data_IF_502283144992
#
_entry.id   IF_502283144992
#
_cell.length_a   1.000
_cell.length_b   1.000
_cell.length_c   1.000
_cell.angle_alpha   90.00
_cell.angle_beta   90.00
_cell.angle_gamma   90.00
#
_symmetry.space_group_name_H-M   'P 1'
#
loop_
_entity.id
_entity.type
_entity.pdbx_description
1 polymer ?
#
# COMPACT_ATOMS: atom_id res chain seq x y z
N UNK A 1 97.13 36.06 3.32
CA UNK A 1 96.09 35.43 4.54
C UNK A 1 95.69 36.56 5.66
N UNK A 2 94.27 36.61 5.17
CA UNK A 2 92.87 36.83 6.06
C UNK A 2 91.82 36.11 5.65
N UNK A 3 91.51 34.65 5.58
CA UNK A 3 90.10 34.43 5.51
C UNK A 3 89.98 34.23 7.00
N UNK A 4 88.80 35.25 6.97
CA UNK A 4 88.33 35.20 8.40
C UNK A 4 87.06 34.10 7.76
N UNK A 5 87.98 33.24 8.72
CA UNK A 5 86.92 32.24 9.35
C UNK A 5 85.07 32.55 9.96
N UNK A 6 84.43 32.45 9.31
CA UNK A 6 83.43 32.76 9.66
C UNK A 6 83.04 31.80 10.82
N UNK A 7 82.36 32.13 12.14
CA UNK A 7 82.12 31.11 12.87
C UNK A 7 81.62 30.22 12.78
N UNK A 8 81.34 28.94 13.37
CA UNK A 8 80.44 27.85 13.09
C UNK A 8 78.80 28.47 13.71
N UNK A 9 78.92 29.57 14.41
CA UNK A 9 77.46 30.29 15.22
C UNK A 9 77.03 31.22 14.33
N UNK A 10 77.87 32.29 13.44
CA UNK A 10 77.49 32.99 12.69
C UNK A 10 76.94 32.68 11.79
N UNK A 11 77.90 31.16 10.90
CA UNK A 11 76.74 31.03 9.79
C UNK A 11 75.79 29.76 9.90
N UNK A 12 75.36 29.56 11.45
CA UNK A 12 74.21 28.73 12.00
C UNK A 12 73.19 30.19 11.99
N UNK A 13 73.60 31.51 13.01
CA UNK A 13 72.62 32.15 12.30
C UNK A 13 71.94 32.70 11.32
N UNK A 14 72.79 33.13 10.40
CA UNK A 14 72.86 33.51 8.46
C UNK A 14 72.21 32.46 8.24
N UNK A 15 72.00 31.32 8.44
CA UNK A 15 71.40 29.70 7.87
C UNK A 15 69.56 30.33 8.57
N UNK A 16 69.54 30.53 9.75
CA UNK A 16 68.82 31.02 10.13
C UNK A 16 67.63 32.18 9.65
N UNK A 17 68.43 32.96 9.67
CA UNK A 17 68.19 34.28 9.00
C UNK A 17 67.39 34.45 7.65
N UNK A 18 67.98 33.34 6.65
CA UNK A 18 68.04 33.25 5.61
C UNK A 18 66.59 32.04 5.26
N UNK A 19 66.44 31.17 6.28
CA UNK A 19 65.33 30.49 6.19
C UNK A 19 64.19 31.18 6.50
N UNK A 20 64.46 32.05 7.69
CA UNK A 20 62.90 33.26 7.72
C UNK A 20 62.25 34.08 6.85
N UNK A 21 63.38 34.56 6.45
CA UNK A 21 63.70 35.46 5.00
C UNK A 21 62.62 34.17 3.83
N UNK A 22 63.36 33.29 3.50
CA UNK A 22 62.82 32.92 3.23
C UNK A 22 60.98 32.09 2.89
N UNK A 23 60.77 31.89 4.25
CA UNK A 23 59.28 32.41 5.03
C UNK A 23 58.41 32.68 4.40
N UNK A 24 58.82 34.15 4.73
CA UNK A 24 58.28 35.37 4.70
C UNK A 24 58.35 35.60 3.43
N UNK A 25 58.81 35.36 2.22
CA UNK A 25 58.85 35.38 1.11
C UNK A 25 57.90 34.46 0.25
N UNK A 26 57.42 33.47 0.60
CA UNK A 26 56.83 32.09 0.42
C UNK A 26 55.53 32.86 0.94
N UNK A 27 55.42 33.16 2.13
CA UNK A 27 54.07 33.89 2.18
C UNK A 27 53.68 35.43 1.75
N UNK A 28 54.54 36.23 1.52
CA UNK A 28 54.41 37.18 0.17
C UNK A 28 53.81 36.82 -1.19
N UNK A 29 54.59 35.95 -2.01
CA UNK A 29 54.56 35.15 -2.60
C UNK A 29 52.64 34.40 -2.89
N UNK A 30 52.78 33.76 -1.73
CA UNK A 30 51.01 33.35 -1.95
C UNK A 30 49.73 34.74 -1.84
N UNK A 31 50.36 35.57 -1.17
CA UNK A 31 49.46 36.59 -1.09
C UNK A 31 49.21 37.63 -2.26
N UNK A 32 50.84 37.47 -2.92
CA UNK A 32 50.66 38.15 -4.46
C UNK A 32 50.13 37.26 -5.50
N UNK A 33 50.09 35.98 -5.28
CA UNK A 33 49.41 34.94 -5.78
C UNK A 33 47.84 34.82 -6.05
N UNK A 34 47.19 34.93 -4.52
CA UNK A 34 45.37 35.25 -4.42
C UNK A 34 45.56 36.56 -5.01
N UNK A 35 45.90 37.34 -4.89
CA UNK A 35 45.92 39.02 -5.27
C UNK A 35 45.46 39.07 -6.91
N UNK A 36 46.78 38.34 -7.49
CA UNK A 36 46.58 37.99 -8.74
C UNK A 36 45.05 37.31 -9.30
N UNK A 37 45.20 36.24 -8.96
CA UNK A 37 43.82 35.56 -8.96
C UNK A 37 42.58 36.31 -8.85
N UNK A 38 42.41 37.13 -7.81
CA UNK A 38 41.10 37.57 -7.39
C UNK A 38 41.19 38.90 -8.78
N UNK A 39 42.06 39.43 -9.36
CA UNK A 39 42.70 40.75 -10.42
C UNK A 39 41.76 39.76 -11.39
N UNK A 40 42.48 39.11 -11.68
CA UNK A 40 42.42 37.76 -13.42
C UNK A 40 40.46 37.34 -13.03
N UNK A 41 39.95 37.12 -12.24
CA UNK A 41 38.82 36.86 -11.87
C UNK A 41 37.62 38.50 -12.09
N UNK A 42 38.17 39.81 -10.98
CA UNK A 42 37.84 40.82 -11.76
C UNK A 42 37.75 41.50 -13.33
N UNK A 43 38.62 41.30 -14.08
CA UNK A 43 38.95 41.28 -15.12
C UNK A 43 38.61 40.45 -16.46
N UNK A 44 38.09 39.23 -15.91
CA UNK A 44 37.05 38.36 -16.54
C UNK A 44 35.19 38.46 -16.46
N UNK A 45 35.27 39.04 -15.31
CA UNK A 45 33.88 39.73 -15.34
C UNK A 45 33.80 41.26 -15.81
N UNK A 46 34.31 42.02 -16.17
CA UNK A 46 34.79 42.99 -16.77
C UNK A 46 34.62 42.89 -17.89
N UNK A 47 35.34 42.06 -18.75
CA UNK A 47 35.38 41.78 -19.76
C UNK A 47 33.90 40.80 -20.72
N UNK A 48 33.63 40.50 -19.47
CA UNK A 48 32.55 39.43 -19.93
C UNK A 48 30.72 41.13 -20.18
N UNK A 49 31.03 41.63 -19.06
CA UNK A 49 30.02 42.69 -19.26
C UNK A 49 30.71 43.86 -20.26
N UNK A 50 31.33 44.09 -20.89
CA UNK A 50 31.85 44.91 -22.34
C UNK A 50 31.32 43.92 -23.03
N UNK A 51 31.62 42.93 -23.49
CA UNK A 51 31.16 41.94 -24.61
C UNK A 51 29.55 41.95 -24.60
N UNK A 52 28.80 41.54 -23.30
CA UNK A 52 27.31 41.90 -23.47
C UNK A 52 26.56 42.66 -23.89
N UNK A 53 27.55 44.33 -23.26
CA UNK A 53 26.96 45.77 -23.55
C UNK A 53 26.84 45.84 -24.86
N UNK A 54 27.82 45.19 -25.83
CA UNK A 54 28.00 45.01 -27.17
C UNK A 54 27.11 44.38 -28.06
N UNK A 55 26.53 43.37 -27.24
CA UNK A 55 25.59 42.21 -28.01
C UNK A 55 24.24 43.38 -28.42
N UNK A 56 23.29 42.26 -29.82
CA UNK A 56 22.53 43.13 -30.01
C UNK A 56 21.06 43.07 -28.67
N UNK A 57 20.15 44.17 -28.76
CA UNK A 57 18.83 43.91 -27.97
C UNK A 57 18.27 43.04 -27.96
N UNK A 58 17.96 41.57 -29.03
CA UNK A 58 17.35 40.39 -28.42
C UNK A 58 18.29 39.53 -28.08
N UNK A 59 19.57 39.41 -28.14
CA UNK A 59 21.24 38.87 -27.36
C UNK A 59 20.70 38.99 -25.67
N UNK A 60 20.67 40.43 -25.39
CA UNK A 60 20.19 41.19 -24.29
C UNK A 60 19.08 40.62 -23.68
N UNK A 61 18.06 40.68 -24.29
CA UNK A 61 16.42 40.33 -23.93
C UNK A 61 16.46 38.34 -23.80
N UNK A 62 17.07 37.80 -24.26
CA UNK A 62 16.66 36.58 -24.38
C UNK A 62 18.38 35.51 -23.12
N UNK A 63 18.81 36.80 -23.04
CA UNK A 63 19.80 36.19 -21.68
C UNK A 63 18.84 36.81 -20.26
N UNK A 64 18.09 37.73 -20.38
CA UNK A 64 17.56 37.76 -19.01
C UNK A 64 16.39 36.83 -18.96
N UNK A 65 15.74 36.59 -20.07
CA UNK A 65 14.24 35.79 -20.19
C UNK A 65 14.76 34.59 -19.66
N UNK A 66 16.53 34.18 -19.85
CA UNK A 66 16.90 32.59 -18.96
C UNK A 66 17.29 32.54 -17.67
N UNK A 67 17.65 34.05 -17.75
CA UNK A 67 17.61 34.13 -15.86
C UNK A 67 16.49 34.36 -15.05
N UNK A 68 15.81 34.67 -15.58
CA UNK A 68 14.17 35.11 -14.72
C UNK A 68 13.66 33.33 -15.19
N UNK A 69 13.75 32.55 -16.12
CA UNK A 69 13.70 30.89 -15.76
C UNK A 69 14.20 30.33 -15.30
N UNK A 70 15.47 30.72 -14.90
CA UNK A 70 16.65 30.10 -13.57
C UNK A 70 16.32 30.42 -12.17
N UNK A 71 15.34 31.60 -12.08
CA UNK A 71 14.95 32.22 -11.00
C UNK A 71 13.72 31.65 -10.77
N UNK A 72 12.93 31.01 -11.41
CA UNK A 72 11.73 30.38 -11.23
C UNK A 72 12.07 28.76 -11.05
N UNK A 73 12.89 28.21 -11.65
CA UNK A 73 13.55 26.67 -11.49
C UNK A 73 14.10 26.47 -10.18
N UNK A 74 14.50 27.74 -9.95
CA UNK A 74 15.27 27.21 -8.33
C UNK A 74 13.88 28.02 -7.27
N UNK A 75 13.24 28.69 -7.42
CA UNK A 75 12.47 28.54 -6.44
C UNK A 75 11.73 27.06 -6.53
N UNK A 76 11.22 26.23 -7.90
CA UNK A 76 10.44 25.41 -7.84
C UNK A 76 11.31 23.61 -7.18
N UNK A 77 12.77 24.14 -7.48
CA UNK A 77 13.20 23.29 -6.55
C UNK A 77 13.60 23.43 -5.03
N UNK A 78 13.47 24.68 -4.80
CA UNK A 78 13.33 24.82 -3.13
C UNK A 78 11.83 24.33 -2.19
N UNK A 79 10.84 24.69 -3.14
CA UNK A 79 9.66 23.63 -2.87
C UNK A 79 9.54 22.47 -2.74
N UNK A 80 10.08 21.96 -4.06
CA UNK A 80 10.14 20.21 -3.99
C UNK A 80 11.14 19.67 -2.83
N UNK A 81 12.49 20.49 -2.93
CA UNK A 81 13.03 20.07 -1.95
C UNK A 81 12.62 19.88 -0.44
N UNK A 82 11.41 20.72 0.08
CA UNK A 82 10.51 21.00 1.08
C UNK A 82 10.00 19.35 1.01
N UNK A 83 8.93 19.90 -0.09
CA UNK A 83 8.40 18.99 0.05
C UNK A 83 9.01 17.40 0.16
N UNK A 84 9.70 16.90 0.02
CA UNK A 84 10.43 15.65 0.09
C UNK A 84 10.83 15.74 1.52
N UNK A 85 11.43 16.74 2.22
CA UNK A 85 12.02 16.66 3.24
C UNK A 85 10.54 16.32 4.42
N UNK A 86 9.76 17.23 4.04
CA UNK A 86 8.36 16.62 4.75
C UNK A 86 7.87 15.49 4.57
N UNK A 87 7.53 15.02 3.62
CA UNK A 87 7.34 13.73 3.21
C UNK A 87 8.02 12.50 3.48
N UNK A 88 9.29 12.83 4.09
CA UNK A 88 10.21 11.88 4.72
C UNK A 88 10.05 11.57 6.07
N UNK A 89 9.68 12.96 6.68
CA UNK A 89 9.21 13.08 7.81
C UNK A 89 8.08 11.89 8.08
N UNK A 90 7.46 12.38 7.58
CA UNK A 90 5.91 11.88 7.59
C UNK A 90 6.15 10.55 7.27
N UNK A 91 7.18 9.63 6.64
CA UNK A 91 7.36 8.32 6.17
C UNK A 91 7.59 7.67 7.27
N UNK A 92 8.92 8.25 8.09
CA UNK A 92 9.42 8.59 9.13
C UNK A 92 8.80 7.59 10.30
N UNK A 93 8.14 8.89 10.79
CA UNK A 93 6.75 8.73 11.72
C UNK A 93 5.86 7.46 11.47
N UNK A 94 5.45 7.57 10.12
CA UNK A 94 4.51 6.42 10.00
C UNK A 94 5.49 4.74 10.78
N UNK A 95 6.56 5.10 9.88
CA UNK A 95 7.50 3.68 9.98
C UNK A 95 7.81 2.93 11.35
N UNK A 96 7.69 4.26 12.51
CA UNK A 96 7.74 4.04 13.81
C UNK A 96 6.99 3.57 14.55
N UNK A 97 5.77 4.13 13.89
CA UNK A 97 4.17 3.82 14.94
C UNK A 97 3.80 2.20 14.14
N UNK A 98 4.07 1.95 12.91
CA UNK A 98 3.80 0.79 12.48
C UNK A 98 4.77 -0.04 13.23
N UNK A 99 6.01 -0.28 13.66
CA UNK A 99 6.78 -0.92 14.27
C UNK A 99 6.26 -1.33 15.39
N UNK A 100 6.08 -0.29 16.20
CA UNK A 100 5.72 -0.03 17.97
C UNK A 100 4.24 -1.24 17.79
N UNK A 101 3.71 -0.45 16.61
CA UNK A 101 2.20 -1.86 16.40
C UNK A 101 2.62 -2.93 16.64
N UNK A 102 3.77 -3.31 15.45
CA UNK A 102 4.20 -4.70 15.06
C UNK A 102 4.59 -5.69 16.59
N UNK A 103 5.76 -4.76 17.18
CA UNK A 103 6.14 -4.87 18.49
C UNK A 103 5.33 -5.23 19.15
N UNK A 104 4.42 -4.39 19.99
CA UNK A 104 2.91 -4.79 20.17
C UNK A 104 2.64 -6.09 20.35
N UNK A 105 1.74 -6.03 19.25
CA UNK A 105 1.10 -7.39 18.31
C UNK A 105 2.04 -8.59 18.77
N UNK A 106 3.71 -8.45 18.43
CA UNK A 106 3.98 -9.93 18.53
C UNK A 106 4.08 -9.88 20.25
N UNK A 107 4.70 -9.42 21.37
CA UNK A 107 4.37 -9.54 22.59
C UNK A 107 3.39 -10.36 22.92
N UNK A 108 2.06 -9.37 22.43
CA UNK A 108 0.97 -9.73 23.00
C UNK A 108 0.71 -11.40 22.86
N UNK A 109 1.01 -11.79 21.09
CA UNK A 109 0.73 -13.14 20.69
C UNK A 109 1.79 -13.58 21.51
N UNK A 110 3.05 -13.54 21.66
CA UNK A 110 4.03 -14.34 22.58
C UNK A 110 3.27 -14.86 24.07
N UNK A 111 2.37 -13.63 24.59
CA UNK A 111 1.83 -14.08 25.97
C UNK A 111 0.26 -14.99 25.71
N UNK A 112 -0.07 -15.34 24.49
CA UNK A 112 -1.53 -16.04 24.22
C UNK A 112 -0.74 -17.11 23.97
N UNK A 113 0.67 -17.23 23.74
CA UNK A 113 0.96 -18.67 23.24
C UNK A 113 1.47 -18.94 24.38
N UNK A 114 2.10 -18.81 25.38
CA UNK A 114 2.53 -19.17 26.63
C UNK A 114 0.63 -19.36 27.43
N UNK A 115 0.09 -18.44 27.74
CA UNK A 115 -0.89 -18.86 28.56
C UNK A 115 -1.73 -19.90 28.31
N UNK A 116 -1.96 -20.21 26.29
CA UNK A 116 -2.42 -21.23 25.68
C UNK A 116 -2.01 -22.44 26.36
N UNK A 117 -0.70 -22.80 26.26
CA UNK A 117 0.35 -23.79 26.92
C UNK A 117 -0.06 -24.14 28.40
N UNK A 118 0.18 -23.24 29.01
CA UNK A 118 -0.20 -23.86 30.38
C UNK A 118 -1.72 -23.98 30.67
N UNK A 119 -2.80 -23.41 29.69
CA UNK A 119 -4.37 -23.91 30.33
C UNK A 119 -4.28 -25.28 29.56
N UNK A 120 -3.33 -25.78 28.33
CA UNK A 120 -3.72 -26.90 27.93
C UNK A 120 -2.93 -28.08 28.64
N UNK A 121 -2.27 -27.75 29.36
CA UNK A 121 -1.07 -28.55 30.56
C UNK A 121 -2.25 -28.82 31.39
N UNK A 122 -3.10 -27.52 31.86
CA UNK A 122 -3.99 -27.82 33.18
C UNK A 122 -4.87 -28.82 32.62
N UNK A 123 -5.52 -28.49 31.63
CA UNK A 123 -6.51 -29.35 30.51
C UNK A 123 -6.21 -30.94 31.01
N UNK A 124 -4.83 -31.34 30.46
CA UNK A 124 -4.32 -32.53 30.84
C UNK A 124 -4.08 -33.17 32.41
N UNK A 125 -3.54 -32.05 33.12
CA UNK A 125 -3.53 -32.93 34.41
C UNK A 125 -5.09 -33.22 34.46
N UNK A 126 -6.13 -32.10 34.78
CA UNK A 126 -7.67 -32.27 35.24
C UNK A 126 -8.00 -33.67 34.33
N UNK A 127 -8.01 -33.88 32.86
CA UNK A 127 -8.32 -34.96 32.35
C UNK A 127 -7.79 -36.67 33.24
N UNK A 128 -6.41 -36.23 33.61
CA UNK A 128 -5.78 -37.53 34.32
C UNK A 128 -6.42 -37.74 35.28
N UNK A 129 -6.26 -36.68 36.28
CA UNK A 129 -6.99 -36.45 37.82
C UNK A 129 -8.83 -37.39 37.66
N UNK A 130 -9.91 -37.05 36.89
CA UNK A 130 -10.56 -37.28 36.08
C UNK A 130 -10.73 -38.85 36.03
N UNK A 131 -9.69 -39.64 35.19
CA UNK A 131 -9.42 -40.69 34.85
C UNK A 131 -9.31 -41.91 35.89
N UNK A 132 -8.09 -40.88 36.89
CA UNK A 132 -8.45 -41.48 38.38
C UNK A 132 -9.49 -42.22 39.35
N UNK A 133 -9.79 -40.82 39.31
CA UNK A 133 -11.35 -40.72 39.80
C UNK A 133 -12.16 -41.32 39.20
N UNK A 134 -12.46 -41.45 38.08
CA UNK A 134 -13.71 -42.60 37.43
C UNK A 134 -12.90 -44.34 37.47
N UNK A 135 -11.99 -44.41 37.77
CA UNK A 135 -10.86 -46.06 38.04
C UNK A 135 -11.82 -46.06 39.44
N UNK A 136 -11.62 -44.90 40.60
CA UNK A 136 -11.39 -45.25 41.73
C UNK A 136 -12.83 -45.35 42.43
N UNK A 137 -13.97 -44.88 41.01
CA UNK A 137 -15.37 -44.42 41.18
C UNK A 137 -16.15 -46.23 40.76
N UNK A 138 -15.44 -47.15 40.06
CA UNK A 138 -15.25 -48.36 39.15
C UNK A 138 -15.04 -49.23 40.21
N UNK A 139 -13.99 -49.42 40.80
CA UNK A 139 -13.69 -50.18 42.17
C UNK A 139 -14.57 -50.34 42.89
N UNK A 140 -15.09 -49.01 43.21
CA UNK A 140 -15.59 -48.82 44.42
C UNK A 140 -17.28 -49.62 44.13
N UNK A 141 -17.71 -49.64 43.49
CA UNK A 141 -18.69 -50.01 43.09
C UNK A 141 -18.60 -51.35 42.76
N UNK A 142 -17.51 -51.87 42.17
CA UNK A 142 -17.34 -53.20 42.44
C UNK A 142 -17.30 -54.12 43.43
N UNK A 143 -16.93 -53.44 44.62
CA UNK A 143 -17.16 -53.68 46.09
C UNK A 143 -18.57 -53.80 46.57
N UNK A 144 -19.44 -53.20 46.35
CA UNK A 144 -21.19 -53.28 46.90
C UNK A 144 -21.67 -54.84 46.25
N UNK A 145 -22.83 -54.26 46.78
CA UNK A 145 -23.46 -55.89 46.53
C UNK A 145 -24.34 -55.74 45.18
N UNK A 146 -24.99 -56.79 44.73
CA UNK A 146 -25.29 -56.59 42.76
C UNK A 146 -26.60 -55.93 43.18
N UNK A 147 -28.18 -55.76 44.31
CA UNK A 147 -28.74 -54.85 44.69
C UNK A 147 -28.27 -53.36 44.50
N UNK A 148 -26.84 -53.08 45.08
CA UNK A 148 -26.64 -51.30 45.41
C UNK A 148 -26.18 -51.40 44.29
N UNK A 149 -25.15 -51.52 43.54
CA UNK A 149 -24.79 -51.47 41.91
C UNK A 149 -25.85 -51.29 40.87
N UNK A 150 -26.41 -52.14 41.33
CA UNK A 150 -28.26 -51.78 40.02
C UNK A 150 -28.71 -50.88 40.39
N UNK A 151 -29.32 -50.63 41.76
CA UNK A 151 -29.74 -48.84 42.16
C UNK A 151 -28.47 -48.12 41.79
N UNK A 152 -27.67 -48.01 41.91
CA UNK A 152 -26.33 -47.05 41.26
C UNK A 152 -26.54 -46.63 39.90
N UNK A 153 -26.36 -47.39 38.95
CA UNK A 153 -26.29 -47.71 37.48
C UNK A 153 -27.49 -46.92 37.09
N UNK A 154 -28.76 -47.31 37.63
CA UNK A 154 -30.15 -46.94 37.56
C UNK A 154 -30.02 -45.37 37.51
N UNK A 155 -29.36 -44.96 38.58
CA UNK A 155 -29.51 -43.46 39.03
C UNK A 155 -28.40 -42.63 38.06
N UNK A 156 -27.12 -43.22 38.01
CA UNK A 156 -26.20 -42.55 37.24
C UNK A 156 -27.01 -42.61 35.72
N UNK A 157 -27.72 -43.28 35.44
CA UNK A 157 -28.23 -43.03 33.99
C UNK A 157 -29.55 -42.20 33.59
N UNK A 158 -30.20 -41.81 34.64
CA UNK A 158 -31.15 -40.60 34.67
C UNK A 158 -30.31 -39.48 34.96
N UNK A 159 -29.40 -39.29 35.44
CA UNK A 159 -28.22 -37.84 35.10
C UNK A 159 -27.55 -37.40 33.71
N UNK A 160 -27.52 -38.38 33.13
CA UNK A 160 -26.82 -38.27 31.73
C UNK A 160 -27.74 -38.07 30.73
N UNK A 161 -29.38 -38.14 30.55
CA UNK A 161 -30.08 -37.63 29.72
C UNK A 161 -31.08 -36.40 30.02
N UNK A 162 -30.89 -35.73 31.15
CA UNK A 162 -31.65 -35.14 31.51
C UNK A 162 -31.18 -33.61 32.13
N UNK A 163 -29.57 -34.00 32.00
CA UNK A 163 -29.15 -32.49 32.44
C UNK A 163 -27.62 -32.17 31.29
N UNK A 164 -27.65 -33.02 30.59
CA UNK A 164 -26.84 -32.82 29.66
C UNK A 164 -26.83 -31.88 28.72
N UNK A 165 -28.17 -30.86 28.85
CA UNK A 165 -27.95 -29.79 28.01
C UNK A 165 -28.48 -28.51 28.17
N UNK A 166 -28.22 -28.49 29.45
CA UNK A 166 -27.80 -26.72 30.33
C UNK A 166 -26.21 -26.61 30.11
N UNK A 167 -26.02 -25.47 29.12
CA UNK A 167 -24.97 -24.51 29.53
C UNK A 167 -24.35 -24.08 30.91
N UNK A 168 -23.20 -23.83 31.54
CA UNK A 168 -22.92 -23.48 32.34
C UNK A 168 -23.62 -22.29 32.99
N UNK A 169 -23.80 -21.14 31.84
CA UNK A 169 -24.77 -20.06 31.99
C UNK A 169 -26.10 -20.34 32.53
N UNK A 170 -26.78 -21.45 31.84
CA UNK A 170 -28.03 -21.83 32.33
C UNK A 170 -27.94 -22.28 33.52
N UNK A 171 -26.92 -23.21 34.11
CA UNK A 171 -26.66 -23.52 34.92
C UNK A 171 -26.74 -22.45 36.58
N UNK A 172 -26.40 -21.63 35.80
CA UNK A 172 -25.68 -20.09 36.95
C UNK A 172 -27.05 -19.52 37.31
N UNK A 173 -28.31 -19.53 36.40
CA UNK A 173 -29.22 -18.68 36.29
C UNK A 173 -30.49 -19.81 36.76
N UNK A 174 -30.27 -21.12 36.99
CA UNK A 174 -31.15 -21.63 37.48
C UNK A 174 -30.83 -21.89 39.02
N UNK A 175 -29.76 -21.70 39.46
CA UNK A 175 -29.41 -22.03 41.25
C UNK A 175 -29.69 -20.02 41.79
N UNK A 176 -29.71 -18.86 40.85
CA UNK A 176 -30.15 -17.78 41.58
C UNK A 176 -31.24 -17.50 41.74
N UNK A 177 -32.73 -18.41 41.83
CA UNK A 177 -33.76 -18.54 42.49
C UNK A 177 -33.85 -18.76 43.92
N UNK A 178 -34.61 -18.43 44.97
CA UNK A 178 -34.61 -18.56 46.02
C UNK A 178 -36.18 -19.24 46.75
N UNK A 179 -36.56 -19.55 45.28
CA UNK A 179 -37.76 -20.22 45.81
C UNK A 179 -37.65 -21.53 46.07
N UNK A 180 -38.43 -22.49 46.95
CA UNK A 180 -38.18 -23.54 47.50
C UNK A 180 -38.64 -24.64 46.44
N UNK A 181 -37.86 -25.30 45.79
CA UNK A 181 -38.59 -26.22 45.00
C UNK A 181 -38.86 -27.15 45.84
N UNK A 182 -39.95 -27.91 45.04
CA UNK A 182 -40.53 -29.07 45.84
C UNK A 182 -39.85 -30.13 44.81
N UNK A 183 -38.84 -31.41 45.34
CA UNK A 183 -38.40 -32.27 45.28
C UNK A 183 -36.89 -32.05 43.75
N UNK A 184 -36.61 -31.39 44.38
CA UNK A 184 -34.86 -30.73 43.60
C UNK A 184 -35.50 -30.14 42.22
N UNK A 185 -36.28 -30.15 41.67
CA UNK A 185 -36.95 -29.43 40.41
C UNK A 185 -36.71 -28.24 40.45
N UNK A 186 -36.06 -27.32 39.52
CA UNK A 186 -35.84 -26.28 39.76
C UNK A 186 -36.69 -25.23 39.62
N UNK A 187 -37.79 -24.29 40.72
CA UNK A 187 -38.48 -23.37 39.89
C UNK A 187 -39.21 -22.74 39.30
N UNK A 188 -40.49 -22.87 38.56
CA UNK A 188 -40.73 -22.32 36.76
C UNK A 188 -40.29 -20.94 37.27
N UNK A 189 -39.64 -20.36 37.81
CA UNK A 189 -39.38 -18.52 37.73
C UNK A 189 -37.89 -19.10 37.44
N UNK A 190 -37.30 -20.14 37.40
CA UNK A 190 -35.51 -20.36 37.38
C UNK A 190 -35.44 -20.83 35.82
N UNK A 191 -36.45 -21.74 35.73
CA UNK A 191 -36.81 -22.29 34.28
C UNK A 191 -36.38 -20.62 33.10
N UNK A 192 -38.11 -20.12 33.48
CA UNK A 192 -38.30 -19.02 32.84
C UNK A 192 -36.98 -18.01 32.28
N UNK A 193 -36.10 -18.00 33.50
CA UNK A 193 -35.43 -16.95 33.60
C UNK A 193 -33.93 -17.85 32.55
N UNK A 194 -33.83 -18.91 32.94
CA UNK A 194 -32.89 -19.64 32.07
C UNK A 194 -33.03 -19.25 30.39
N UNK A 195 -34.25 -20.15 30.21
CA UNK A 195 -34.99 -20.00 28.97
C UNK A 195 -34.81 -18.82 28.17
N UNK A 196 -35.16 -17.42 29.19
CA UNK A 196 -35.15 -16.07 28.18
C UNK A 196 -33.64 -16.05 28.24
N UNK A 197 -32.84 -16.26 29.13
CA UNK A 197 -31.39 -15.84 29.00
C UNK A 197 -30.84 -16.44 27.81
N UNK A 198 -31.22 -17.92 27.56
CA UNK A 198 -30.62 -18.56 26.09
C UNK A 198 -30.91 -18.01 25.23
N UNK A 199 -32.24 -17.35 24.88
CA UNK A 199 -33.10 -16.54 24.04
C UNK A 199 -32.02 -15.16 23.73
N UNK A 200 -31.91 -14.79 24.67
CA UNK A 200 -31.39 -13.61 24.51
C UNK A 200 -29.52 -13.32 24.03
N UNK A 201 -28.74 -14.76 24.78
CA UNK A 201 -27.48 -14.91 23.71
C UNK A 201 -27.48 -15.43 22.40
N UNK A 202 -28.49 -15.94 22.30
CA UNK A 202 -28.86 -16.47 20.66
C UNK A 202 -29.42 -15.08 19.52
N UNK A 203 -30.13 -14.08 20.27
CA UNK A 203 -30.35 -12.60 19.86
C UNK A 203 -29.12 -12.01 19.87
N UNK A 204 -28.23 -12.00 20.72
CA UNK A 204 -27.17 -11.54 20.57
C UNK A 204 -25.99 -11.94 19.50
N UNK A 205 -26.11 -12.72 19.99
CA UNK A 205 -25.05 -13.77 18.25
C UNK A 205 -25.20 -13.48 17.30
N UNK A 206 -26.75 -13.37 17.26
CA UNK A 206 -27.53 -13.22 15.86
C UNK A 206 -27.32 -11.42 15.28
N UNK A 207 -27.43 -10.44 16.69
CA UNK A 207 -27.12 -9.51 16.04
C UNK A 207 -25.51 -9.14 15.76
N UNK A 208 -24.94 -9.91 16.19
CA UNK A 208 -22.90 -9.68 16.05
C UNK A 208 -23.07 -10.01 14.36
N UNK A 209 -23.67 -11.52 14.00
CA UNK A 209 -23.27 -11.54 12.72
C UNK A 209 -24.13 -11.02 11.90
N UNK A 210 -25.04 -10.19 12.08
CA UNK A 210 -25.97 -9.13 11.30
C UNK A 210 -25.15 -8.16 11.18
N UNK A 211 -24.18 -7.64 12.17
CA UNK A 211 -23.32 -6.62 12.47
C UNK A 211 -22.08 -6.80 11.17
N UNK A 212 -21.59 -8.20 11.90
CA UNK A 212 -20.55 -8.46 10.58
C UNK A 212 -21.03 -8.23 9.18
N UNK A 213 -22.04 -8.95 8.72
CA UNK A 213 -22.32 -8.75 7.47
C UNK A 213 -22.40 -7.69 6.97
N UNK A 214 -23.04 -6.71 7.71
CA UNK A 214 -23.31 -4.93 7.67
C UNK A 214 -22.11 -4.54 7.28
N UNK A 215 -21.17 -4.74 8.11
CA UNK A 215 -19.67 -4.19 8.02
C UNK A 215 -19.10 -4.60 6.70
N UNK A 216 -19.34 -6.13 6.05
CA UNK A 216 -18.73 -6.56 5.04
C UNK A 216 -19.39 -6.10 3.73
N UNK A 217 -20.83 -5.75 3.52
CA UNK A 217 -21.43 -5.22 2.61
C UNK A 217 -21.29 -3.72 2.35
N UNK A 218 -20.58 -2.89 3.80
CA UNK A 218 -20.56 -1.75 3.34
C UNK A 218 -19.09 -1.86 3.01
N UNK A 219 -18.07 -2.17 3.22
CA UNK A 219 -16.74 -2.27 2.56
C UNK A 219 -16.87 -2.99 1.47
N UNK A 220 -17.50 -4.21 0.80
CA UNK A 220 -17.63 -4.09 -0.34
C UNK A 220 -18.70 -3.11 -1.39
N UNK A 221 -19.53 -2.26 -0.75
CA UNK A 221 -19.72 -1.21 -1.61
C UNK A 221 -18.56 -0.19 -2.09
N UNK A 222 -18.11 -0.09 -0.69
CA UNK A 222 -16.99 1.07 -1.24
C UNK A 222 -16.09 1.05 -1.83
N UNK A 223 -15.69 -0.62 -2.24
CA UNK A 223 -15.26 -1.23 -3.15
C UNK A 223 -15.16 -0.75 -4.63
N UNK A 224 -16.83 -0.97 -4.58
CA UNK A 224 -17.41 -1.05 -5.96
C UNK A 224 -17.43 0.64 -6.38
N UNK A 225 -17.83 1.47 -4.81
CA UNK A 225 -17.85 2.76 -5.80
C UNK A 225 -16.54 3.00 -6.54
N UNK A 226 -15.23 2.93 -5.34
CA UNK A 226 -13.62 2.91 -5.71
C UNK A 226 -13.58 2.34 -7.26
N UNK A 227 -13.88 1.19 -7.38
CA UNK A 227 -13.86 0.68 -8.81
C UNK A 227 -14.10 1.31 -10.02
N UNK A 228 -15.58 2.05 -9.69
CA UNK A 228 -16.32 2.80 -10.19
C UNK A 228 -15.53 4.07 -10.92
N UNK A 229 -15.26 4.53 -9.57
CA UNK A 229 -14.57 6.05 -9.92
C UNK A 229 -13.29 5.83 -10.33
N UNK A 230 -12.22 4.81 -10.54
CA UNK A 230 -11.34 4.61 -11.42
C UNK A 230 -11.65 4.75 -12.64
N UNK A 231 -12.66 3.52 -12.91
CA UNK A 231 -13.22 3.24 -14.14
C UNK A 231 -13.68 4.85 -15.22
N UNK A 232 -14.44 5.69 -14.40
CA UNK A 232 -14.51 6.93 -15.26
C UNK A 232 -13.27 7.87 -15.20
N UNK A 233 -12.48 7.70 -14.17
CA UNK A 233 -11.14 8.66 -14.33
C UNK A 233 -10.79 8.28 -15.82
N UNK A 234 -10.46 6.73 -15.88
CA UNK A 234 -9.49 6.31 -16.55
C UNK A 234 -10.47 6.43 -18.57
N UNK A 235 -11.56 6.84 -18.21
CA UNK A 235 -12.39 6.73 -19.56
C UNK A 235 -12.47 8.34 -19.73
N UNK A 236 -12.46 9.30 -18.72
CA UNK A 236 -12.28 10.72 -18.88
C UNK A 236 -10.93 10.99 -19.16
N UNK A 237 -9.86 10.49 -19.48
CA UNK A 237 -8.59 10.52 -19.40
C UNK A 237 -8.32 10.02 -20.87
N UNK A 238 -9.09 9.36 -20.79
CA UNK A 238 -8.91 8.29 -22.64
C UNK A 238 -9.57 9.15 -23.43
N UNK A 239 -10.86 10.01 -22.99
CA UNK A 239 -11.92 10.79 -23.77
C UNK A 239 -11.22 11.91 -23.89
N UNK A 240 -10.05 12.66 -23.46
CA UNK A 240 -9.69 13.83 -23.60
C UNK A 240 -8.23 13.51 -24.15
N UNK A 241 -7.64 12.71 -24.35
CA UNK A 241 -6.56 11.89 -25.14
C UNK A 241 -7.03 12.04 -26.27
N UNK A 242 -8.46 11.32 -26.82
CA UNK A 242 -9.02 11.53 -27.95
C UNK A 242 -9.58 12.72 -28.48
N UNK A 243 -9.82 13.97 -27.76
CA UNK A 243 -10.60 15.02 -27.79
C UNK A 243 -8.93 15.27 -28.55
N UNK A 244 -7.80 15.47 -27.76
CA UNK A 244 -6.78 16.38 -28.60
C UNK A 244 -6.19 15.75 -29.88
N UNK A 245 -6.41 14.31 -30.06
CA UNK A 245 -5.62 13.79 -31.18
C UNK A 245 -7.25 14.25 -32.16
N UNK A 246 -7.87 14.64 -32.13
CA UNK A 246 -9.01 15.21 -32.89
C UNK A 246 -8.94 16.58 -33.31
N UNK A 247 -8.16 17.12 -32.30
CA UNK A 247 -7.93 18.74 -32.60
C UNK A 247 -6.89 19.17 -33.61
N UNK A 248 -5.49 17.67 -32.87
CA UNK A 248 -4.30 17.53 -33.97
C UNK A 248 -5.13 17.40 -35.35
N UNK A 249 -5.61 16.49 -35.85
CA UNK A 249 -6.05 16.33 -36.53
C UNK A 249 -6.74 17.40 -37.86
N UNK A 250 -7.40 18.06 -36.96
CA UNK A 250 -8.20 19.16 -37.55
C UNK A 250 -7.19 20.00 -37.95
N UNK A 251 -6.40 20.75 -37.06
CA UNK A 251 -5.43 22.02 -37.11
C UNK A 251 -4.15 21.30 -38.00
N UNK A 252 -3.71 19.84 -38.69
CA UNK A 252 -2.70 19.54 -39.50
C UNK A 252 -3.87 19.51 -40.95
N UNK A 253 -5.54 19.02 -40.45
CA UNK A 253 -6.13 19.49 -41.94
C UNK A 253 -5.89 20.70 -42.20
N UNK A 254 -6.31 21.29 -41.35
CA UNK A 254 -6.52 22.69 -41.82
C UNK A 254 -4.86 23.60 -42.51
N UNK A 255 -4.22 23.32 -41.44
CA UNK A 255 -2.33 23.56 -42.33
C UNK A 255 -2.34 22.80 -43.71
N UNK A 256 -2.91 21.92 -43.88
CA UNK A 256 -2.64 21.29 -44.95
C UNK A 256 -3.60 21.61 -45.83
N UNK A 257 -5.04 22.28 -46.07
CA UNK A 257 -5.97 22.99 -46.28
C UNK A 257 -5.27 24.40 -46.70
N UNK A 258 -4.52 25.19 -46.25
CA UNK A 258 -3.79 26.15 -46.40
C UNK A 258 -2.70 26.39 -47.40
N UNK A 259 -2.25 24.98 -47.31
CA UNK A 259 -1.19 24.10 -47.81
C UNK A 259 -1.75 24.04 -49.64
N UNK A 260 -2.72 23.54 -49.81
CA UNK A 260 -3.42 23.45 -50.72
C UNK A 260 -4.07 24.52 -51.68
N UNK A 261 -4.14 25.74 -50.68
CA UNK A 261 -4.61 26.75 -51.57
C UNK A 261 -3.80 27.78 -52.15
N UNK A 262 -2.11 27.49 -51.55
CA UNK A 262 -1.19 28.36 -52.13
C UNK A 262 -0.01 27.27 -53.06
N UNK A 263 -0.31 26.30 -53.93
CA UNK A 263 0.37 25.98 -55.08
C UNK A 263 0.00 25.01 -56.10
N UNK A 264 0.66 24.74 -57.10
CA UNK A 264 0.17 24.90 -58.49
C UNK A 264 -0.35 23.47 -58.30
N UNK A 265 -1.46 22.61 -59.36
CA UNK A 265 -1.62 21.34 -59.19
C UNK A 265 -0.59 20.05 -59.74
N UNK A 266 -0.36 19.39 -58.29
CA UNK A 266 0.23 18.13 -58.43
C UNK A 266 -0.42 17.06 -58.11
N UNK A 267 -0.67 15.83 -59.14
CA UNK A 267 -1.73 14.81 -59.30
C UNK A 267 -1.13 13.84 -57.69
N UNK A 268 -2.33 13.53 -57.15
CA UNK A 268 -2.39 12.30 -56.03
C UNK A 268 -2.18 11.56 -56.85
N UNK A 269 -1.04 11.04 -56.57
CA UNK A 269 -0.46 9.48 -56.59
C UNK A 269 -0.93 8.74 -55.47
N UNK A 270 -2.29 8.01 -55.02
CA UNK A 270 -2.62 7.22 -54.47
C UNK A 270 -1.87 6.57 -53.89
N UNK A 271 -1.37 6.20 -52.16
CA UNK A 271 -0.83 4.56 -51.56
C UNK A 271 -2.96 4.86 -50.56
N UNK A 272 -3.78 3.42 -51.50
CA UNK A 272 -5.14 3.12 -50.60
C UNK A 272 -4.42 2.33 -49.49
N UNK A 273 -4.15 3.34 -48.05
CA UNK A 273 -3.65 2.11 -47.27
C UNK A 273 -5.35 1.59 -46.68
N UNK A 274 -5.56 0.77 -46.94
CA UNK A 274 -6.55 -0.01 -45.86
C UNK A 274 -7.22 0.57 -44.37
N UNK A 275 -8.43 0.20 -44.60
CA UNK A 275 -9.35 1.12 -43.56
C UNK A 275 -7.60 0.37 -41.78
N UNK A 276 -8.13 -1.15 -42.42
CA UNK A 276 -7.32 -1.82 -41.11
C UNK A 276 -6.08 -0.73 -40.35
N UNK A 277 -5.25 -0.82 -41.26
CA UNK A 277 -3.75 0.19 -41.11
C UNK A 277 -3.97 1.07 -40.26
N UNK A 278 -5.04 2.48 -40.69
CA UNK A 278 -5.55 3.20 -40.23
C UNK A 278 -5.97 3.56 -39.30
N UNK A 279 -6.44 2.33 -38.70
CA UNK A 279 -7.26 1.53 -37.55
C UNK A 279 -5.95 1.00 -36.24
N UNK A 280 -5.34 0.17 -36.92
CA UNK A 280 -4.30 -0.31 -35.97
C UNK A 280 -3.30 1.08 -35.56
N UNK A 281 -3.04 2.34 -36.34
CA UNK A 281 -2.32 3.19 -35.76
C UNK A 281 -2.74 4.32 -34.76
N UNK A 282 -4.22 4.01 -33.71
CA UNK A 282 -4.76 4.44 -33.16
C UNK A 282 -5.14 3.38 -31.36
N UNK A 283 -4.73 2.09 -31.79
CA UNK A 283 -4.48 1.03 -30.98
C UNK A 283 -3.16 1.30 -30.42
N UNK A 284 -3.00 1.07 -28.91
CA UNK A 284 -2.08 1.75 -28.03
C UNK A 284 -1.62 0.06 -27.45
N UNK A 285 -1.86 -1.07 -28.18
CA UNK A 285 -1.26 -2.38 -27.85
C UNK A 285 -0.59 -3.13 -29.65
N UNK A 286 0.26 -3.76 -29.07
CA UNK A 286 1.28 -4.73 -30.06
C UNK A 286 0.14 -5.69 -30.51
N UNK A 287 -0.30 -6.22 -29.84
CA UNK A 287 -0.80 -7.76 -29.73
C UNK A 287 -2.39 -7.33 -30.47
N UNK A 288 -3.06 -6.38 -30.27
CA UNK A 288 -4.38 -5.91 -30.89
C UNK A 288 -4.25 -5.60 -32.31
N UNK A 289 -3.71 -4.75 -32.42
CA UNK A 289 -2.85 -4.04 -33.72
C UNK A 289 -2.67 -5.03 -34.88
N UNK A 290 -1.61 -6.27 -34.67
CA UNK A 290 -2.24 -6.88 -36.07
C UNK A 290 -3.22 -8.01 -36.60
N UNK A 291 -3.94 -8.16 -35.57
CA UNK A 291 -5.79 -8.86 -35.93
C UNK A 291 -6.41 -7.70 -36.61
N UNK A 292 -6.08 -6.85 -36.78
CA UNK A 292 -6.90 -5.34 -37.35
C UNK A 292 -6.41 -5.18 -38.68
N UNK A 293 -5.01 -5.03 -38.97
CA UNK A 293 -4.33 -4.89 -39.96
C UNK A 293 -4.39 -6.16 -40.83
N UNK A 294 -5.10 -7.48 -40.65
CA UNK A 294 -4.65 -8.24 -41.85
C UNK A 294 -6.34 -8.32 -42.34
N UNK A 295 -7.31 -7.59 -42.14
CA UNK A 295 -8.18 -7.45 -42.36
C UNK A 295 -8.82 -6.55 -43.63
N UNK A 296 -8.52 -6.42 -44.74
CA UNK A 296 -9.08 -5.91 -45.84
C UNK A 296 -10.80 -5.04 -45.76
N UNK A 297 -11.78 -6.36 -45.43
CA UNK A 297 -13.14 -6.71 -45.77
C UNK A 297 -13.67 -5.47 -44.18
N UNK A 298 -14.63 -4.37 -44.35
CA UNK A 298 -15.09 -3.52 -43.60
C UNK A 298 -15.72 -3.72 -42.43
N UNK A 299 -16.48 -4.91 -42.63
CA UNK A 299 -17.88 -5.69 -42.13
C UNK A 299 -16.80 -6.46 -40.49
N UNK A 300 -15.34 -7.07 -41.04
CA UNK A 300 -14.53 -7.92 -40.21
C UNK A 300 -13.89 -7.09 -39.27
N UNK A 301 -13.57 -5.89 -39.97
CA UNK A 301 -12.94 -4.58 -38.83
C UNK A 301 -13.91 -4.58 -37.75
N UNK A 302 -14.88 -4.13 -38.46
CA UNK A 302 -16.11 -3.53 -37.39
C UNK A 302 -16.15 -4.43 -36.31
N UNK A 303 -16.52 -6.25 -36.97
CA UNK A 303 -16.74 -7.50 -35.86
C UNK A 303 -15.65 -7.60 -34.78
N UNK A 304 -14.17 -7.50 -35.56
CA UNK A 304 -12.88 -7.61 -34.42
C UNK A 304 -12.94 -6.83 -33.56
N UNK A 305 -13.54 -5.01 -33.80
CA UNK A 305 -13.70 -4.37 -32.77
C UNK A 305 -14.39 -4.18 -32.25
N UNK A 306 -16.04 -4.87 -32.22
CA UNK A 306 -16.71 -4.90 -31.50
C UNK A 306 -16.41 -6.04 -30.15
N UNK A 307 -15.51 -7.17 -30.46
CA UNK A 307 -15.12 -8.26 -29.99
C UNK A 307 -13.94 -7.65 -29.02
N UNK A 308 -13.11 -6.92 -29.44
CA UNK A 308 -12.38 -6.12 -28.76
C UNK A 308 -12.66 -5.08 -27.37
N UNK A 309 -14.04 -4.50 -27.69
CA UNK A 309 -14.89 -3.81 -26.61
C UNK A 309 -15.91 -4.50 -25.80
N UNK A 310 -16.31 -5.64 -26.87
CA UNK A 310 -16.81 -6.66 -25.86
C UNK A 310 -15.57 -7.95 -25.34
N UNK A 311 -14.58 -7.27 -24.11
CA UNK A 311 -13.96 -8.29 -23.55
C UNK A 311 -14.56 -9.21 -22.83
N UNK A 312 -14.44 -10.71 -23.73
CA UNK A 312 -15.46 -11.56 -23.12
C UNK A 312 -14.71 -11.95 -22.26
N UNK A 313 -13.55 -12.51 -22.37
CA UNK A 313 -12.63 -12.88 -21.61
C UNK A 313 -12.72 -12.21 -20.12
N UNK A 314 -13.08 -10.61 -19.81
CA UNK A 314 -12.70 -9.68 -18.71
C UNK A 314 -14.03 -10.50 -18.11
N UNK A 315 -15.11 -10.27 -18.65
CA UNK A 315 -16.51 -10.65 -18.54
C UNK A 315 -16.59 -12.05 -17.81
N UNK A 316 -15.92 -13.00 -18.39
CA UNK A 316 -15.67 -14.56 -17.93
C UNK A 316 -14.92 -14.17 -16.75
N UNK A 317 -13.91 -13.40 -16.73
CA UNK A 317 -12.98 -13.55 -15.84
C UNK A 317 -13.94 -12.59 -13.98
N UNK A 318 -14.69 -12.06 -14.19
CA UNK A 318 -15.79 -11.33 -13.30
C UNK A 318 -17.08 -12.49 -13.18
N UNK A 319 -16.80 -13.09 -14.20
CA UNK A 319 -18.26 -14.22 -13.99
C UNK A 319 -17.73 -15.33 -12.90
N UNK A 320 -16.41 -15.32 -13.60
CA UNK A 320 -15.68 -16.82 -12.80
C UNK A 320 -15.40 -16.39 -11.68
N UNK A 321 -14.76 -14.99 -10.88
CA UNK A 321 -14.85 -14.54 -9.12
C UNK A 321 -15.88 -14.73 -8.77
N UNK A 322 -17.32 -14.38 -9.66
CA UNK A 322 -18.80 -14.24 -8.77
C UNK A 322 -19.15 -15.40 -8.22
N UNK A 323 -18.89 -16.52 -9.53
CA UNK A 323 -19.12 -18.00 -9.44
C UNK A 323 -18.24 -18.37 -7.55
N UNK A 324 -17.12 -18.17 -7.49
CA UNK A 324 -16.18 -18.60 -6.91
C UNK A 324 -16.50 -17.82 -5.52
N UNK A 325 -16.70 -16.69 -5.58
CA UNK A 325 -17.38 -16.12 -4.10
C UNK A 325 -18.68 -16.24 -3.19
N UNK A 326 -19.58 -16.96 -4.65
CA UNK A 326 -21.11 -17.31 -4.34
C UNK A 326 -20.81 -18.90 -3.86
N UNK A 327 -19.75 -19.51 -4.18
CA UNK A 327 -19.71 -20.87 -4.04
C UNK A 327 -18.84 -20.63 -2.67
N UNK A 328 -18.21 -20.30 -2.12
CA UNK A 328 -17.37 -19.65 -0.50
C UNK A 328 -18.23 -19.19 0.26
N UNK A 329 -19.48 -18.77 0.12
CA UNK A 329 -20.93 -18.30 0.58
C UNK A 329 -21.60 -19.44 0.93
N UNK A 330 -21.86 -20.24 -0.10
CA UNK A 330 -22.28 -21.46 0.55
C UNK A 330 -22.00 -22.67 1.13
N UNK A 331 -20.77 -22.86 0.88
CA UNK A 331 -19.40 -24.06 2.45
C UNK A 331 -19.87 -22.73 3.79
N UNK A 332 -19.76 -21.69 3.87
CA UNK A 332 -19.70 -21.04 5.04
C UNK A 332 -21.09 -21.23 5.43
N UNK A 333 -21.80 -21.22 4.91
CA UNK A 333 -23.37 -21.69 5.11
C UNK A 333 -23.84 -22.79 5.50
N UNK A 334 -22.89 -24.20 5.13
CA UNK A 334 -22.76 -25.87 5.63
C UNK A 334 -22.35 -26.10 6.26
N UNK A 335 -21.33 -25.05 7.11
CA UNK A 335 -20.49 -26.05 8.51
C UNK A 335 -21.08 -25.40 9.00
#
# INVERSE_FOLDING_TARGET
ESNAEVSNEELKQQLREALEEVEILKVELEASHRQLEGKDEALRILQSMAVFDKATSHTKAMLQKTEEEKRTLEKEINILQWEIEFDQDRFKNIEDTWTEKYDRIYCENAALKEALKLRTEEVKTLKAENAVLNQQCLEFLAMLDVKQQKVFQENMSLSRSDISDFTGLELAVLGACTCSPAEGQPCPCAKVAALTRKQLLHLKQEMENLKKSKDEAYIMADAFRIAFEQQLMQRKDQALRLAEVIKMKKETKFANWRRLRGSERVKPQGNESSLGQKLSSLLSSDGDCRKVTELDNPHDVLRALIDLVNDKEEALAHQRKVSYMLARAAEAREA
#
